data_IF_598408249077
#
_entry.id   IF_598408249077
#
_cell.length_a   1.000
_cell.length_b   1.000
_cell.length_c   1.000
_cell.angle_alpha   90.00
_cell.angle_beta   90.00
_cell.angle_gamma   90.00
#
_symmetry.space_group_name_H-M   'P 1'
#
loop_
_entity.id
_entity.type
_entity.pdbx_description
1 polymer ?
#
# COMPACT_ATOMS: atom_id res chain seq x y z
N UNK A 1 -12.57 -5.46 30.47
CA UNK A 1 -12.46 -6.32 28.79
C UNK A 1 -10.96 -6.91 28.73
N UNK A 2 -10.99 -8.24 28.56
CA UNK A 2 -9.61 -8.99 28.00
C UNK A 2 -9.88 -10.09 27.24
N UNK A 3 -8.62 -10.53 26.66
CA UNK A 3 -8.74 -11.58 25.51
C UNK A 3 -8.67 -12.97 26.26
N UNK A 4 -10.15 -13.64 25.86
CA UNK A 4 -10.15 -14.80 26.48
C UNK A 4 -10.20 -16.02 25.69
N UNK A 5 -9.38 -15.64 24.11
CA UNK A 5 -9.46 -16.84 22.88
C UNK A 5 -8.88 -16.25 21.95
N UNK A 6 -7.88 -16.96 21.22
CA UNK A 6 -7.28 -16.41 20.01
C UNK A 6 -7.61 -17.70 19.19
N UNK A 7 -8.57 -17.45 18.15
CA UNK A 7 -8.53 -18.36 16.85
C UNK A 7 -8.35 -17.98 15.73
N UNK A 8 -7.41 -19.01 14.79
CA UNK A 8 -7.32 -18.86 13.69
C UNK A 8 -8.19 -19.81 12.53
N UNK A 9 -8.49 -19.09 11.06
CA UNK A 9 -9.16 -19.60 9.63
C UNK A 9 -8.40 -18.73 8.85
N UNK A 10 -8.01 -19.91 7.98
CA UNK A 10 -7.40 -19.84 6.72
C UNK A 10 -8.46 -19.04 6.12
N UNK A 11 -7.90 -18.61 5.44
CA UNK A 11 -8.58 -17.83 4.07
C UNK A 11 -7.73 -16.79 2.75
N UNK A 12 -8.24 -16.23 2.11
CA UNK A 12 -8.03 -15.73 0.94
C UNK A 12 -7.86 -14.50 0.75
N UNK A 13 -6.83 -13.93 0.37
CA UNK A 13 -6.68 -12.45 -0.18
C UNK A 13 -7.44 -12.07 -1.91
N UNK A 14 -7.67 -10.67 -1.79
CA UNK A 14 -8.54 -10.10 -2.97
C UNK A 14 -7.64 -10.52 -4.50
N UNK A 15 -6.65 -10.86 -4.43
CA UNK A 15 -5.91 -11.11 -5.89
C UNK A 15 -4.92 -12.60 -5.49
N UNK A 16 -3.93 -12.67 -6.34
CA UNK A 16 -2.86 -13.98 -6.47
C UNK A 16 -1.37 -13.42 -5.62
N UNK A 17 -0.62 -14.66 -5.71
CA UNK A 17 0.98 -14.45 -5.35
C UNK A 17 1.43 -14.84 -6.69
N UNK A 18 2.74 -14.05 -7.25
CA UNK A 18 3.74 -14.05 -8.24
C UNK A 18 4.45 -14.56 -7.62
N UNK A 19 5.36 -15.77 -8.20
CA UNK A 19 7.04 -15.69 -8.36
C UNK A 19 7.18 -14.80 -9.44
N UNK A 20 7.84 -13.86 -8.51
CA UNK A 20 8.52 -12.57 -9.46
C UNK A 20 9.90 -12.92 -10.04
N UNK A 21 10.56 -13.63 -9.13
CA UNK A 21 11.86 -14.54 -9.51
C UNK A 21 11.62 -15.08 -11.02
N UNK A 22 10.82 -15.73 -11.25
CA UNK A 22 10.43 -16.67 -12.13
C UNK A 22 10.25 -15.95 -13.45
N UNK A 23 9.17 -14.97 -13.42
CA UNK A 23 9.04 -14.25 -13.95
C UNK A 23 10.00 -13.23 -14.76
N UNK A 24 11.15 -12.77 -14.12
CA UNK A 24 12.03 -12.76 -14.54
C UNK A 24 13.08 -13.17 -15.15
N UNK A 25 13.01 -14.52 -14.57
CA UNK A 25 14.07 -15.47 -15.33
C UNK A 25 13.29 -16.09 -16.90
N UNK A 26 12.06 -15.29 -17.27
CA UNK A 26 10.83 -16.06 -18.39
C UNK A 26 10.02 -16.44 -18.42
N UNK A 27 9.56 -16.58 -17.20
CA UNK A 27 8.37 -17.08 -17.39
C UNK A 27 7.33 -16.42 -18.42
N UNK A 28 6.26 -16.96 -18.94
CA UNK A 28 5.86 -16.07 -20.00
C UNK A 28 4.17 -16.16 -20.22
N UNK A 29 3.48 -14.88 -20.27
CA UNK A 29 1.76 -14.80 -20.20
C UNK A 29 1.59 -15.65 -20.99
N UNK A 30 0.66 -16.46 -20.56
CA UNK A 30 -0.21 -17.55 -20.57
C UNK A 30 -2.00 -17.12 -20.27
N UNK A 31 -2.34 -16.22 -20.84
CA UNK A 31 -3.76 -15.96 -20.77
C UNK A 31 -3.60 -14.79 -19.19
N UNK A 32 -4.45 -15.28 -18.30
CA UNK A 32 -4.52 -14.81 -17.14
C UNK A 32 -3.14 -15.19 -16.00
N UNK A 33 -2.53 -16.29 -16.90
CA UNK A 33 -1.24 -17.04 -15.85
C UNK A 33 -0.36 -17.31 -16.40
N UNK A 34 0.88 -17.56 -15.96
CA UNK A 34 2.41 -17.95 -16.69
C UNK A 34 2.56 -18.96 -17.01
N UNK A 35 3.20 -19.50 -18.35
CA UNK A 35 3.60 -20.70 -18.53
C UNK A 35 4.89 -20.46 -18.14
N UNK A 36 5.55 -21.55 -17.33
CA UNK A 36 6.80 -21.95 -16.82
C UNK A 36 7.23 -22.80 -15.28
N UNK A 37 7.99 -22.90 -14.74
CA UNK A 37 8.15 -23.33 -13.60
C UNK A 37 8.56 -22.66 -12.52
N UNK A 38 8.08 -22.30 -11.24
CA UNK A 38 8.30 -22.01 -10.49
C UNK A 38 9.94 -22.14 -10.25
N UNK A 39 10.54 -20.66 -9.64
CA UNK A 39 11.94 -21.07 -8.83
C UNK A 39 12.06 -20.44 -7.47
N UNK A 40 11.04 -19.26 -7.09
CA UNK A 40 10.69 -19.25 -5.63
C UNK A 40 10.69 -20.83 -4.48
N UNK A 41 11.56 -21.23 -3.46
CA UNK A 41 11.16 -22.11 -2.40
C UNK A 41 9.21 -21.44 -2.16
N UNK A 42 8.64 -23.09 -2.24
CA UNK A 42 7.00 -22.73 -1.41
C UNK A 42 5.92 -22.33 -2.90
N UNK A 43 6.35 -21.84 -3.88
CA UNK A 43 5.79 -21.88 -5.19
C UNK A 43 5.02 -23.07 -5.62
N UNK A 44 3.78 -23.35 -6.10
CA UNK A 44 3.44 -24.73 -6.47
C UNK A 44 3.36 -23.88 -8.44
N UNK A 45 3.28 -22.88 -8.59
CA UNK A 45 2.86 -22.55 -9.87
C UNK A 45 3.47 -20.82 -9.87
N UNK A 46 3.77 -20.47 -11.06
CA UNK A 46 4.28 -19.16 -11.06
C UNK A 46 3.35 -17.77 -10.10
N UNK A 47 2.08 -18.60 -10.68
CA UNK A 47 0.95 -17.24 -10.56
C UNK A 47 0.02 -18.65 -9.65
N UNK A 48 -0.23 -18.19 -8.21
CA UNK A 48 -1.01 -19.01 -7.50
C UNK A 48 -2.36 -18.29 -6.61
N UNK A 49 -3.38 -19.08 -5.74
CA UNK A 49 -4.27 -17.62 -5.63
C UNK A 49 -4.00 -17.55 -3.81
N UNK A 50 -3.71 -16.11 -3.57
CA UNK A 50 -2.91 -15.39 -2.45
C UNK A 50 -3.71 -15.77 -1.61
N UNK A 51 -3.01 -16.40 -0.42
CA UNK A 51 -3.34 -16.73 0.83
C UNK A 51 -3.79 -15.82 2.23
N UNK A 52 -4.59 -15.93 3.02
CA UNK A 52 -4.66 -15.27 4.30
C UNK A 52 -4.90 -15.60 5.04
N UNK A 53 -4.81 -15.46 6.29
CA UNK A 53 -5.46 -16.10 7.75
C UNK A 53 -6.14 -15.01 8.59
N UNK A 54 -7.35 -15.48 8.44
CA UNK A 54 -8.11 -14.28 9.83
C UNK A 54 -7.84 -14.90 11.33
N UNK A 55 -7.11 -13.67 12.03
CA UNK A 55 -6.84 -13.66 13.66
C UNK A 55 -8.28 -13.10 14.20
N UNK A 56 -9.23 -14.52 15.43
CA UNK A 56 -10.27 -13.56 15.43
C UNK A 56 -9.71 -13.40 17.68
N UNK A 57 -10.22 -12.44 17.66
CA UNK A 57 -9.95 -12.53 19.75
C UNK A 57 -11.00 -12.72 20.10
N UNK A 58 -11.89 -13.72 20.62
CA UNK A 58 -12.89 -13.48 21.64
C UNK A 58 -12.65 -12.95 22.89
N UNK A 59 -12.91 -12.22 23.01
CA UNK A 59 -13.23 -11.11 24.72
C UNK A 59 -14.02 -12.03 26.00
N UNK A 60 -13.66 -11.34 26.73
CA UNK A 60 -14.10 -12.25 28.05
C UNK A 60 -15.73 -11.73 27.90
N UNK A 61 -16.22 -10.50 27.44
CA UNK A 61 -17.66 -10.81 27.21
C UNK A 61 -18.59 -11.50 25.50
N UNK A 62 -17.52 -11.74 25.12
CA UNK A 62 -18.15 -12.55 23.97
C UNK A 62 -18.31 -11.93 22.86
N UNK A 63 -17.39 -10.33 22.56
CA UNK A 63 -17.81 -9.47 21.53
C UNK A 63 -16.21 -10.67 20.72
N UNK A 64 -16.27 -10.22 19.41
CA UNK A 64 -15.02 -10.79 18.35
C UNK A 64 -14.32 -9.74 17.39
N UNK A 65 -13.31 -9.55 18.01
CA UNK A 65 -12.32 -8.61 16.84
C UNK A 65 -11.18 -9.45 16.11
N UNK A 66 -11.45 -8.78 14.90
CA UNK A 66 -10.29 -9.77 13.72
C UNK A 66 -9.28 -8.96 13.28
N UNK A 67 -8.65 -9.43 12.62
CA UNK A 67 -7.40 -9.08 11.53
C UNK A 67 -7.02 -9.96 10.58
N UNK A 68 -6.60 -9.90 9.54
CA UNK A 68 -6.17 -10.37 8.57
C UNK A 68 -4.87 -10.83 8.38
N UNK A 69 -4.04 -11.44 8.66
CA UNK A 69 -2.83 -11.79 8.08
C UNK A 69 -2.92 -11.77 5.89
N UNK A 70 -1.69 -10.66 5.89
CA UNK A 70 -2.09 -11.25 4.19
C UNK A 70 -0.58 -10.25 3.79
N UNK A 71 0.48 -10.65 2.73
CA UNK A 71 1.45 -10.60 2.45
C UNK A 71 1.52 -9.93 0.77
N UNK A 72 2.30 -8.71 0.76
CA UNK A 72 2.64 -8.54 -0.91
C UNK A 72 2.18 -9.58 -1.80
N UNK A 73 2.29 -9.02 -2.90
CA UNK A 73 2.01 -10.00 -3.92
C UNK A 73 3.64 -10.91 -4.24
N UNK A 74 3.99 -10.42 -4.07
CA UNK A 74 5.54 -10.70 -4.40
C UNK A 74 6.50 -11.06 -3.26
N UNK A 75 6.64 -12.71 -3.18
CA UNK A 75 7.41 -13.00 -2.26
C UNK A 75 8.82 -13.38 -1.84
N UNK A 76 9.71 -13.35 -0.95
CA UNK A 76 10.82 -13.61 -1.11
C UNK A 76 12.11 -12.59 -2.07
N UNK A 77 11.56 -11.83 -2.49
CA UNK A 77 12.45 -10.52 -3.08
C UNK A 77 12.39 -9.33 -2.23
N UNK A 78 13.52 -8.02 -2.47
CA UNK A 78 13.46 -7.44 -2.36
C UNK A 78 13.59 -7.34 -0.68
N UNK A 79 14.46 -8.21 0.04
CA UNK A 79 14.18 -8.20 1.65
C UNK A 79 13.02 -8.62 2.13
N UNK A 80 11.85 -9.18 1.41
CA UNK A 80 10.53 -9.32 1.85
C UNK A 80 10.56 -10.90 2.73
N UNK A 81 10.22 -11.24 3.39
CA UNK A 81 9.61 -12.27 3.81
C UNK A 81 9.53 -13.77 3.00
N UNK A 82 9.46 -15.22 3.23
CA UNK A 82 9.16 -15.96 1.97
C UNK A 82 7.67 -16.37 1.87
N UNK A 83 7.07 -16.65 0.99
CA UNK A 83 5.73 -16.97 0.51
C UNK A 83 5.16 -17.38 1.98
N UNK A 84 3.59 -16.70 1.74
CA UNK A 84 2.72 -16.58 3.26
C UNK A 84 2.28 -17.88 3.15
N UNK A 85 2.35 -18.78 4.02
CA UNK A 85 1.86 -20.07 4.11
C UNK A 85 1.11 -19.75 5.21
N UNK A 86 -0.91 -19.92 4.52
CA UNK A 86 -1.70 -19.96 5.96
C UNK A 86 -1.95 -21.15 7.12
N UNK A 87 -1.08 -22.02 6.98
CA UNK A 87 -1.67 -23.46 7.66
C UNK A 87 -0.14 -22.80 8.78
N UNK A 88 0.59 -22.84 8.52
CA UNK A 88 2.32 -22.84 9.37
C UNK A 88 1.89 -21.32 9.63
N UNK A 89 1.35 -20.74 9.63
CA UNK A 89 0.91 -19.55 10.34
C UNK A 89 -0.12 -19.32 11.40
N UNK A 90 -1.05 -20.13 10.86
CA UNK A 90 -2.41 -20.85 12.38
C UNK A 90 -1.31 -21.47 13.43
N UNK A 91 -0.26 -22.04 13.19
CA UNK A 91 -0.05 -22.73 14.14
C UNK A 91 1.55 -21.98 14.90
N UNK A 92 1.64 -20.86 14.09
CA UNK A 92 2.76 -19.86 14.23
C UNK A 92 1.99 -19.00 15.53
N UNK A 93 0.91 -18.81 15.28
CA UNK A 93 -0.18 -17.56 15.95
C UNK A 93 -0.99 -18.45 16.98
N UNK A 94 -1.13 -19.39 17.30
CA UNK A 94 -1.55 -20.16 18.49
C UNK A 94 -0.11 -20.78 19.26
N UNK A 95 0.83 -21.17 18.94
CA UNK A 95 2.22 -21.76 19.71
C UNK A 95 2.73 -20.26 20.31
N UNK A 96 2.64 -19.27 19.96
CA UNK A 96 3.51 -17.96 20.18
C UNK A 96 3.49 -16.84 20.48
N UNK A 97 1.85 -16.54 19.73
CA UNK A 97 1.13 -15.31 19.62
C UNK A 97 -0.28 -15.18 20.98
N UNK A 98 -0.68 -16.43 20.48
CA UNK A 98 -2.01 -16.53 21.91
C UNK A 98 -1.47 -17.11 23.18
N UNK A 99 -0.39 -17.43 23.69
CA UNK A 99 -0.28 -17.30 24.67
C UNK A 99 -0.12 -15.65 25.06
N UNK A 100 0.86 -14.96 24.42
CA UNK A 100 0.69 -13.47 24.62
C UNK A 100 -0.18 -12.52 24.68
N UNK A 101 -1.51 -13.25 24.29
CA UNK A 101 -2.73 -12.23 23.80
C UNK A 101 -3.83 -12.80 24.97
N UNK A 102 -3.90 -14.24 25.45
CA UNK A 102 -4.47 -14.19 26.03
C UNK A 102 -4.18 -14.12 27.83
N UNK A 103 -5.48 -14.00 27.99
CA UNK A 103 -5.58 -12.58 29.63
C UNK A 103 -5.17 -11.23 29.28
N UNK A 104 -4.50 -10.93 28.17
CA UNK A 104 -4.02 -8.96 27.89
C UNK A 104 -5.34 -8.50 28.50
N UNK A 105 -5.11 -7.45 28.99
CA UNK A 105 -6.57 -6.13 29.29
C UNK A 105 -6.32 -5.35 27.85
N UNK A 106 -7.92 -5.06 27.37
CA UNK A 106 -7.63 -4.40 26.54
C UNK A 106 -7.83 -2.73 26.78
N UNK A 107 -6.82 -2.21 27.25
CA UNK A 107 -6.58 -1.14 28.04
C UNK A 107 -5.67 -0.19 26.92
N UNK A 108 -4.79 -0.63 25.81
CA UNK A 108 -3.79 0.42 25.03
C UNK A 108 -3.84 -0.71 23.75
N UNK A 109 -3.93 0.11 22.83
CA UNK A 109 -3.01 -0.47 21.67
C UNK A 109 -1.55 -0.79 21.23
N UNK A 110 -1.02 0.38 21.64
CA UNK A 110 0.55 0.52 21.34
C UNK A 110 0.96 -0.59 21.86
N UNK A 111 0.91 -0.61 23.45
CA UNK A 111 1.67 -1.72 24.15
C UNK A 111 1.86 -3.28 23.48
N UNK A 112 0.41 -3.61 23.10
CA UNK A 112 0.38 -5.17 22.69
C UNK A 112 0.76 -5.19 21.78
N UNK A 113 0.48 -3.83 20.26
CA UNK A 113 0.75 -4.19 18.64
C UNK A 113 2.36 -4.03 19.25
N UNK A 114 3.27 -3.48 19.71
CA UNK A 114 4.71 -3.45 19.95
C UNK A 114 4.65 -4.80 20.90
N UNK A 115 4.27 -5.24 21.48
CA UNK A 115 4.78 -6.96 21.67
C UNK A 115 4.20 -7.91 21.11
N UNK A 116 3.66 -7.92 19.78
CA UNK A 116 3.10 -8.79 19.18
C UNK A 116 4.65 -8.53 18.15
N UNK A 117 4.98 -7.14 17.43
CA UNK A 117 5.86 -6.94 16.34
C UNK A 117 6.72 -7.14 16.93
N UNK A 118 7.44 -7.13 18.36
CA UNK A 118 8.77 -7.44 18.71
C UNK A 118 9.20 -8.60 19.13
N UNK A 119 7.70 -9.69 18.73
CA UNK A 119 7.70 -10.98 19.03
C UNK A 119 9.07 -11.95 18.25
N UNK A 120 10.17 -12.04 18.91
CA UNK A 120 11.06 -13.56 18.25
C UNK A 120 10.96 -14.77 18.67
N UNK A 121 10.41 -15.79 17.45
CA UNK A 121 11.00 -17.03 17.26
C UNK A 121 11.71 -17.88 16.87
N UNK A 122 12.32 -18.26 17.61
CA UNK A 122 13.90 -18.80 17.26
C UNK A 122 15.26 -17.53 17.18
N UNK A 123 14.72 -16.56 17.31
CA UNK A 123 15.45 -14.94 17.72
C UNK A 123 15.41 -14.65 16.02
N UNK A 124 14.03 -15.43 15.54
CA UNK A 124 13.62 -14.31 14.00
C UNK A 124 12.47 -13.67 14.73
N UNK A 125 12.07 -12.67 13.87
CA UNK A 125 10.82 -11.81 14.04
C UNK A 125 9.54 -12.73 13.46
N UNK A 126 8.68 -12.90 13.70
CA UNK A 126 7.22 -13.22 13.12
C UNK A 126 7.09 -12.90 11.69
N UNK A 127 6.97 -13.81 10.50
CA UNK A 127 6.71 -13.15 9.36
C UNK A 127 5.61 -11.90 9.06
N UNK A 128 5.98 -10.56 8.12
CA UNK A 128 5.54 -9.40 8.22
C UNK A 128 3.85 -9.57 8.14
N UNK A 129 3.51 -10.88 7.39
CA UNK A 129 1.83 -10.68 7.24
C UNK A 129 1.21 -10.94 8.76
N UNK A 130 1.62 -11.97 9.95
CA UNK A 130 1.55 -12.33 10.88
C UNK A 130 1.23 -11.34 11.66
N UNK A 131 2.08 -10.31 12.01
CA UNK A 131 2.32 -9.05 12.34
C UNK A 131 1.50 -8.24 12.31
N UNK A 132 1.38 -8.58 11.06
CA UNK A 132 -0.09 -7.55 10.14
C UNK A 132 -1.54 -7.40 10.60
N UNK A 133 -1.71 -8.68 10.54
CA UNK A 133 -2.91 -9.20 10.79
C UNK A 133 -3.31 -9.20 12.36
N UNK A 134 -2.41 -9.72 12.99
CA UNK A 134 -2.83 -10.25 14.80
C UNK A 134 -3.08 -8.33 15.10
N UNK A 135 -1.80 -7.35 14.61
CA UNK A 135 -2.31 -6.10 15.64
C UNK A 135 -3.24 -5.54 14.62
N UNK A 136 -3.75 -6.15 13.80
CA UNK A 136 -5.57 -5.41 13.05
C UNK A 136 -6.51 -5.72 14.04
N UNK A 137 -6.45 -6.88 14.65
CA UNK A 137 -7.32 -7.46 15.38
C UNK A 137 -7.08 -6.97 16.97
N UNK A 138 -6.02 -6.51 17.25
CA UNK A 138 -5.80 -5.96 18.79
C UNK A 138 -6.45 -4.34 18.42
N UNK A 139 -5.71 -4.07 17.41
CA UNK A 139 -6.60 -2.43 17.15
C UNK A 139 -8.25 -2.45 17.24
N UNK A 140 -8.79 -3.19 16.97
CA UNK A 140 -10.36 -3.80 16.55
C UNK A 140 -10.80 -4.11 17.98
N UNK A 141 -9.89 -4.88 18.41
CA UNK A 141 -10.21 -5.59 20.14
C UNK A 141 -10.57 -4.20 21.15
N UNK A 142 -9.66 -2.97 20.92
CA UNK A 142 -9.42 -2.03 21.26
C UNK A 142 -10.17 -1.23 21.43
N UNK A 143 -10.79 -0.76 19.94
CA UNK A 143 -11.75 0.27 19.65
C UNK A 143 -12.82 -0.54 20.04
N UNK A 144 -13.37 -2.02 20.12
CA UNK A 144 -14.63 -2.40 20.82
C UNK A 144 -14.62 -2.37 22.43
N UNK A 145 -13.65 -2.62 22.99
CA UNK A 145 -13.37 -2.37 24.35
C UNK A 145 -13.60 -1.01 25.11
N UNK A 146 -13.29 -0.06 24.12
CA UNK A 146 -13.51 1.63 24.01
C UNK A 146 -15.18 1.41 23.82
N UNK A 147 -15.58 1.28 23.11
CA UNK A 147 -16.71 1.45 22.30
C UNK A 147 -16.60 2.84 21.37
N UNK A 148 -15.36 3.21 20.49
CA UNK A 148 -14.95 4.10 19.59
C UNK A 148 -14.74 3.33 18.19
N UNK A 149 -14.11 4.31 17.40
CA UNK A 149 -13.75 3.86 16.49
C UNK A 149 -11.94 2.71 16.18
N UNK A 150 -11.29 2.55 15.34
CA UNK A 150 -10.02 1.95 15.50
C UNK A 150 -9.53 3.75 14.85
N UNK A 151 -10.12 4.47 14.40
CA UNK A 151 -9.57 5.66 13.83
C UNK A 151 -9.33 6.89 15.27
N UNK A 152 -10.41 6.49 16.07
CA UNK A 152 -10.58 7.56 17.12
C UNK A 152 -9.18 6.95 18.32
N UNK A 153 -9.21 5.22 19.03
CA UNK A 153 -7.91 4.87 18.93
C UNK A 153 -6.72 5.22 18.77
N UNK A 154 -6.30 5.21 17.14
CA UNK A 154 -4.62 5.87 16.76
C UNK A 154 -4.83 7.28 16.63
N UNK A 155 -5.39 8.03 16.66
CA UNK A 155 -6.14 9.50 17.19
C UNK A 155 -5.28 9.80 18.74
N UNK A 156 -5.93 8.57 19.60
CA UNK A 156 -5.98 9.18 21.05
C UNK A 156 -4.95 8.71 21.63
N UNK A 157 -4.08 7.65 20.93
CA UNK A 157 -2.93 6.60 21.39
C UNK A 157 -1.23 7.89 20.72
N UNK A 158 -1.75 8.00 19.78
CA UNK A 158 -0.38 8.52 19.32
C UNK A 158 -0.37 10.50 18.78
N UNK A 159 -1.49 10.75 20.19
CA UNK A 159 -1.22 12.47 20.16
C UNK A 159 -1.56 13.03 19.06
N UNK A 160 -2.63 12.69 18.11
CA UNK A 160 -2.80 13.50 17.06
C UNK A 160 -3.96 14.76 17.18
N UNK A 161 -3.67 15.76 17.07
CA UNK A 161 -4.42 17.27 16.82
C UNK A 161 -4.81 17.47 15.79
N UNK A 162 -5.29 16.82 14.61
CA UNK A 162 -5.86 17.28 13.77
C UNK A 162 -7.06 16.09 13.55
N UNK A 163 -8.08 16.72 12.55
CA UNK A 163 -9.65 15.78 12.73
C UNK A 163 -9.39 14.27 11.63
N UNK A 164 -9.81 13.43 12.27
CA UNK A 164 -10.10 11.99 11.89
C UNK A 164 -10.91 12.98 10.29
N UNK A 165 -10.59 12.97 8.77
CA UNK A 165 -11.17 13.14 8.15
C UNK A 165 -11.17 12.14 6.50
N UNK A 166 -11.56 12.09 5.91
CA UNK A 166 -11.81 11.53 4.40
C UNK A 166 -10.97 11.44 3.90
N UNK A 167 -10.21 10.47 3.21
CA UNK A 167 -8.80 10.34 3.02
C UNK A 167 -8.77 9.88 0.98
N UNK A 168 -8.72 11.01 -0.16
CA UNK A 168 -8.31 10.47 -1.34
C UNK A 168 -8.41 9.35 -2.00
N UNK A 169 -9.17 8.45 -2.35
CA UNK A 169 -8.89 7.01 -3.21
C UNK A 169 -8.05 7.12 -4.34
N UNK A 170 -6.78 6.34 -4.54
CA UNK A 170 -6.16 5.98 -5.11
C UNK A 170 -6.75 4.80 -5.88
N UNK A 171 -6.88 4.74 -7.41
CA UNK A 171 -7.35 3.60 -8.00
C UNK A 171 -6.63 2.86 -8.85
N UNK A 172 -6.08 1.30 -9.18
CA UNK A 172 -5.26 0.85 -10.06
C UNK A 172 -6.53 0.07 -10.71
N UNK A 173 -5.74 0.17 -12.19
CA UNK A 173 -6.70 -0.52 -13.87
C UNK A 173 -6.04 -1.59 -13.40
N UNK A 174 -4.90 -2.12 -12.75
CA UNK A 174 -4.47 -3.37 -13.35
C UNK A 174 -4.35 -3.23 -15.11
N UNK A 175 -4.05 -5.08 -15.34
CA UNK A 175 -3.81 -4.97 -16.80
C UNK A 175 -5.40 -4.14 -18.10
N UNK A 176 -6.67 -3.53 -17.36
CA UNK A 176 -7.69 -2.89 -17.70
C UNK A 176 -7.53 -1.58 -17.85
N UNK A 177 -5.90 -1.16 -18.44
CA UNK A 177 -5.86 0.32 -18.42
C UNK A 177 -6.38 0.87 -19.22
N UNK A 178 -7.46 1.24 -19.99
CA UNK A 178 -8.23 1.75 -21.16
C UNK A 178 -9.66 1.94 -20.19
N UNK A 179 -10.57 0.49 -20.60
CA UNK A 179 -12.08 0.37 -19.18
C UNK A 179 -11.80 0.83 -18.12
N UNK A 180 -10.93 0.14 -17.30
CA UNK A 180 -10.44 0.87 -15.76
C UNK A 180 -10.41 2.23 -15.70
N UNK A 181 -9.78 3.08 -16.75
CA UNK A 181 -9.82 4.85 -16.51
C UNK A 181 -11.12 5.39 -16.78
N UNK A 182 -11.85 4.40 -17.59
CA UNK A 182 -13.54 5.13 -17.87
C UNK A 182 -14.50 4.67 -16.69
N UNK A 183 -14.18 3.97 -15.54
CA UNK A 183 -14.53 3.65 -14.90
C UNK A 183 -14.26 4.13 -13.31
N UNK A 184 -12.93 4.83 -13.22
CA UNK A 184 -12.88 5.67 -12.27
C UNK A 184 -13.08 7.11 -12.52
N UNK A 185 -13.30 7.58 -14.02
CA UNK A 185 -14.11 8.37 -14.03
C UNK A 185 -15.23 8.42 -13.89
N UNK A 186 -15.95 7.53 -13.96
CA UNK A 186 -17.13 7.12 -13.83
C UNK A 186 -17.97 7.43 -12.67
N UNK A 187 -16.99 6.99 -11.81
CA UNK A 187 -16.71 7.16 -10.13
C UNK A 187 -16.00 7.58 -9.62
N UNK A 188 -15.29 9.20 -9.97
CA UNK A 188 -15.19 10.29 -9.43
C UNK A 188 -13.85 9.88 -8.68
N UNK A 189 -13.19 8.49 -8.92
CA UNK A 189 -11.67 8.45 -8.40
C UNK A 189 -11.25 9.85 -7.84
N UNK A 190 -10.60 10.31 -6.60
CA UNK A 190 -9.67 11.49 -6.75
C UNK A 190 -8.08 11.10 -6.68
N UNK A 191 -7.34 9.82 -7.64
CA UNK A 191 -6.13 9.90 -7.77
C UNK A 191 -6.21 8.73 -8.57
N UNK A 192 -5.28 8.21 -9.92
CA UNK A 192 -5.75 7.70 -10.94
C UNK A 192 -4.65 8.07 -11.92
N UNK A 193 -4.45 6.47 -13.15
CA UNK A 193 -5.15 5.55 -12.90
C UNK A 193 -3.95 4.68 -12.51
N UNK A 194 -2.75 4.16 -11.85
CA UNK A 194 -1.55 3.88 -12.15
C UNK A 194 -0.68 3.35 -12.93
N UNK A 195 -1.55 2.86 -14.11
CA UNK A 195 -1.28 2.46 -15.19
C UNK A 195 -0.47 0.97 -15.23
N UNK A 196 0.39 0.62 -14.35
CA UNK A 196 1.10 -0.45 -14.69
C UNK A 196 2.11 -0.15 -15.78
N UNK A 197 3.13 0.91 -15.52
CA UNK A 197 3.75 1.06 -16.84
C UNK A 197 5.20 0.00 -16.14
N UNK A 198 5.10 -1.32 -16.36
CA UNK A 198 5.93 -2.20 -16.20
C UNK A 198 6.56 -2.97 -17.43
N UNK A 199 6.50 -2.70 -18.50
CA UNK A 199 7.45 -3.18 -20.19
C UNK A 199 7.98 -2.11 -20.85
N UNK A 200 8.61 -1.95 -21.08
CA UNK A 200 9.69 -1.05 -21.89
C UNK A 200 9.31 -1.00 -23.13
N UNK A 201 9.12 -2.09 -24.02
CA UNK A 201 8.33 -2.63 -25.59
C UNK A 201 7.01 -1.87 -25.92
N UNK A 202 6.20 -2.44 -24.93
CA UNK A 202 4.66 -2.33 -24.85
C UNK A 202 3.91 -1.10 -24.43
N UNK A 203 4.70 -0.75 -23.48
CA UNK A 203 4.38 0.40 -22.63
C UNK A 203 4.78 1.80 -21.92
N UNK A 204 6.35 1.43 -22.39
CA UNK A 204 7.00 2.90 -22.27
C UNK A 204 7.46 3.65 -23.79
N UNK A 205 7.91 2.74 -24.37
CA UNK A 205 8.37 3.18 -25.49
C UNK A 205 10.37 3.52 -25.44
N UNK A 206 10.63 3.23 -26.47
CA UNK A 206 12.34 3.22 -26.02
C UNK A 206 12.73 4.43 -25.42
N UNK A 207 11.87 5.55 -25.59
CA UNK A 207 11.87 7.24 -25.05
C UNK A 207 10.97 7.38 -24.49
N UNK A 208 10.12 6.68 -23.59
CA UNK A 208 8.98 7.55 -23.08
C UNK A 208 8.06 7.43 -23.98
N UNK A 209 8.03 7.45 -25.18
CA UNK A 209 7.04 8.38 -26.39
C UNK A 209 5.35 7.31 -26.00
N UNK A 210 5.62 6.37 -26.24
CA UNK A 210 4.00 5.30 -25.64
C UNK A 210 3.81 5.81 -24.13
N UNK A 211 4.57 5.58 -23.87
CA UNK A 211 3.84 5.92 -22.22
C UNK A 211 3.13 7.65 -22.34
N UNK A 212 3.91 8.46 -22.43
CA UNK A 212 3.55 9.74 -22.95
C UNK A 212 2.23 10.15 -23.97
N UNK A 213 1.88 9.28 -24.62
CA UNK A 213 0.89 8.80 -25.60
C UNK A 213 -0.20 8.20 -24.50
N UNK A 214 0.29 7.27 -24.05
CA UNK A 214 -0.81 7.09 -22.55
C UNK A 214 -1.87 8.09 -21.85
N UNK A 215 -0.70 9.13 -21.35
CA UNK A 215 -0.67 9.78 -20.14
C UNK A 215 -1.75 10.94 -20.90
N UNK A 216 -1.38 11.72 -22.46
CA UNK A 216 -2.26 11.95 -22.91
C UNK A 216 -3.38 11.64 -23.03
N UNK A 217 -3.96 10.70 -23.64
CA UNK A 217 -4.91 9.95 -23.32
C UNK A 217 -5.76 9.87 -21.97
N UNK A 218 -4.70 9.16 -20.93
CA UNK A 218 -6.02 9.35 -20.20
C UNK A 218 -6.36 10.99 -19.95
N UNK A 219 -5.31 11.97 -19.99
CA UNK A 219 -6.09 13.32 -19.69
C UNK A 219 -7.41 13.74 -20.57
N UNK A 220 -7.89 13.58 -21.83
CA UNK A 220 -8.36 13.43 -23.07
C UNK A 220 -9.92 12.97 -22.44
N UNK A 221 -9.43 11.57 -21.96
CA UNK A 221 -10.58 10.96 -21.91
C UNK A 221 -10.80 11.14 -19.85
N UNK A 222 -10.94 11.65 -19.17
CA UNK A 222 -10.70 12.51 -18.32
C UNK A 222 -11.92 13.81 -18.31
N UNK A 223 -11.03 14.66 -19.59
CA UNK A 223 -12.20 15.96 -20.08
C UNK A 223 -13.51 15.54 -20.76
N UNK A 224 -13.15 14.25 -21.16
CA UNK A 224 -14.46 13.82 -22.20
C UNK A 224 -15.62 13.08 -21.43
N UNK A 225 -14.99 12.72 -20.43
CA UNK A 225 -16.28 11.85 -19.65
C UNK A 225 -16.61 12.16 -18.42
N UNK A 226 -15.72 13.19 -18.10
CA UNK A 226 -16.67 14.07 -16.56
C UNK A 226 -17.61 14.43 -16.41
N UNK A 227 -18.25 14.53 -15.38
CA UNK A 227 -19.74 14.66 -15.43
C UNK A 227 -19.79 16.79 -14.95
N UNK A 228 -18.90 16.42 -14.04
CA UNK A 228 -19.01 18.40 -13.50
C UNK A 228 -17.06 18.65 -14.37
N UNK A 229 -17.33 19.74 -14.17
CA UNK A 229 -15.96 20.47 -14.79
C UNK A 229 -14.92 20.91 -13.44
N UNK A 230 -15.45 20.39 -12.72
CA UNK A 230 -14.53 21.20 -11.26
C UNK A 230 -13.88 19.37 -10.84
N UNK A 231 -14.36 18.39 -11.51
CA UNK A 231 -13.66 17.29 -11.28
C UNK A 231 -12.56 17.32 -11.84
N UNK A 232 -11.18 17.72 -11.33
CA UNK A 232 -9.96 17.50 -11.26
C UNK A 232 -9.09 16.27 -10.32
N UNK A 233 -9.20 15.19 -10.97
CA UNK A 233 -8.23 14.22 -10.34
C UNK A 233 -6.68 14.17 -10.10
N UNK A 234 -5.75 13.94 -9.75
CA UNK A 234 -4.59 14.05 -9.65
C UNK A 234 -4.03 12.48 -10.58
N UNK A 235 -3.12 12.51 -11.68
CA UNK A 235 -2.86 11.58 -12.78
C UNK A 235 -1.42 11.09 -11.28
N UNK A 236 -1.51 9.88 -11.35
CA UNK A 236 -0.46 9.07 -10.58
C UNK A 236 -0.36 7.79 -11.24
N UNK A 237 0.96 7.43 -11.90
CA UNK A 237 1.22 6.28 -11.96
C UNK A 237 2.69 5.97 -11.86
N UNK A 238 2.83 4.05 -11.71
CA UNK A 238 3.71 3.31 -11.83
C UNK A 238 4.44 3.23 -12.53
N UNK A 239 5.91 3.32 -12.41
CA UNK A 239 6.60 3.05 -13.80
C UNK A 239 7.75 1.92 -13.46
N UNK A 240 7.79 1.78 -12.58
CA UNK A 240 8.49 0.53 -12.02
C UNK A 240 10.06 0.46 -12.40
N UNK A 241 10.57 1.67 -12.66
CA UNK A 241 11.63 2.11 -12.98
C UNK A 241 12.14 2.17 -14.20
N UNK A 242 11.23 1.76 -15.05
CA UNK A 242 11.55 1.47 -16.61
C UNK A 242 12.31 3.21 -17.14
N UNK A 243 11.50 3.83 -16.52
CA UNK A 243 11.79 5.62 -17.22
C UNK A 243 13.53 5.54 -16.77
N UNK A 244 14.31 5.37 -15.74
CA UNK A 244 15.35 5.35 -15.03
C UNK A 244 16.06 4.54 -16.33
N UNK A 245 15.45 3.30 -16.52
CA UNK A 245 15.96 1.99 -17.62
C UNK A 245 16.34 3.26 -19.12
N UNK A 246 15.04 3.68 -19.53
CA UNK A 246 15.14 4.11 -21.25
C UNK A 246 16.28 5.54 -20.57
N UNK A 247 16.47 5.56 -20.01
CA UNK A 247 17.24 7.04 -19.94
C UNK A 247 18.84 6.96 -19.28
N UNK A 248 19.18 5.36 -18.70
CA UNK A 248 20.54 5.02 -18.66
C UNK A 248 20.82 5.63 -17.19
N UNK A 249 19.76 5.91 -16.21
CA UNK A 249 19.67 6.47 -14.68
C UNK A 249 20.50 7.99 -15.21
N UNK A 250 20.52 8.65 -16.08
CA UNK A 250 20.90 10.04 -16.56
C UNK A 250 19.72 11.13 -15.74
N UNK A 251 19.89 11.47 -14.36
CA UNK A 251 19.19 12.64 -13.82
C UNK A 251 18.87 13.59 -14.34
N UNK A 252 19.59 14.05 -15.72
CA UNK A 252 19.15 15.22 -15.94
C UNK A 252 17.87 14.98 -17.29
N UNK A 253 18.29 13.99 -18.71
CA UNK A 253 17.66 13.39 -19.23
C UNK A 253 16.49 13.08 -18.60
N UNK A 254 16.59 12.47 -17.47
CA UNK A 254 14.70 12.11 -16.56
C UNK A 254 14.09 13.04 -16.36
N UNK A 255 14.84 14.08 -15.63
CA UNK A 255 14.07 15.30 -15.16
C UNK A 255 13.44 16.43 -16.22
N UNK A 256 13.72 16.21 -17.88
CA UNK A 256 13.51 16.57 -19.10
C UNK A 256 12.41 16.35 -19.47
N UNK A 257 12.83 15.02 -19.41
CA UNK A 257 11.31 14.23 -19.87
C UNK A 257 9.94 14.39 -18.89
N UNK A 258 10.37 13.99 -17.21
CA UNK A 258 9.34 14.64 -16.32
C UNK A 258 8.53 15.64 -16.59
N UNK A 259 9.47 16.88 -16.88
CA UNK A 259 8.90 18.33 -17.15
C UNK A 259 8.33 18.00 -18.37
N UNK A 260 8.21 17.54 -19.53
CA UNK A 260 7.65 17.57 -20.63
C UNK A 260 6.31 16.27 -20.20
N UNK A 261 6.76 15.69 -19.61
CA UNK A 261 5.08 14.84 -19.58
C UNK A 261 4.25 15.55 -18.83
N UNK A 262 4.76 16.63 -17.50
CA UNK A 262 4.15 16.80 -16.84
C UNK A 262 2.95 17.99 -17.66
N UNK A 263 3.56 18.64 -18.94
CA UNK A 263 2.78 19.62 -20.09
C UNK A 263 1.41 18.99 -20.83
N UNK A 264 2.08 17.10 -21.17
CA UNK A 264 1.36 16.72 -21.71
C UNK A 264 -0.16 15.99 -20.81
N UNK A 265 0.22 15.77 -19.26
CA UNK A 265 -0.52 15.60 -18.29
C UNK A 265 -1.49 17.50 -17.52
N UNK A 266 -1.84 18.17 -18.28
CA UNK A 266 -1.87 19.39 -17.85
C UNK A 266 -3.22 19.45 -18.85
N UNK A 267 -4.53 19.88 -17.85
CA UNK A 267 -4.31 20.82 -16.73
C UNK A 267 -4.49 20.10 -15.46
N UNK A 268 -4.49 18.67 -14.91
CA UNK A 268 -4.10 17.26 -14.06
C UNK A 268 -2.60 17.77 -13.25
N UNK A 269 -2.54 17.59 -12.19
CA UNK A 269 -1.15 17.05 -11.51
C UNK A 269 -0.85 16.26 -11.39
N UNK A 270 0.51 16.07 -11.61
CA UNK A 270 0.87 14.29 -12.47
C UNK A 270 2.14 14.19 -10.97
N UNK A 271 2.34 12.62 -10.61
CA UNK A 271 2.81 12.11 -9.61
C UNK A 271 3.23 10.39 -10.20
N UNK A 272 3.95 10.49 -10.56
CA UNK A 272 5.31 9.15 -10.92
C UNK A 272 5.82 8.54 -9.88
N UNK A 273 5.67 6.99 -9.80
CA UNK A 273 6.18 6.17 -8.24
C UNK A 273 6.70 4.92 -9.11
N UNK A 274 7.95 5.27 -8.71
CA UNK A 274 9.13 4.03 -8.72
C UNK A 274 10.05 4.80 -10.61
N UNK A 275 10.30 5.93 -10.24
CA UNK A 275 11.00 6.67 -11.94
C UNK A 275 12.14 5.72 -11.91
N UNK A 276 13.11 5.89 -11.27
CA UNK A 276 14.11 4.85 -11.09
C UNK A 276 14.11 3.98 -10.45
N UNK A 277 15.45 3.22 -10.93
CA UNK A 277 16.05 1.69 -9.88
C UNK A 277 17.02 1.81 -9.72
N UNK A 278 17.89 1.95 -8.48
CA UNK A 278 19.43 2.29 -8.29
C UNK A 278 19.62 0.78 -7.98
N UNK A 279 19.27 -0.09 -7.62
CA UNK A 279 19.28 -1.60 -7.42
C UNK A 279 20.19 -1.79 -5.65
N UNK A 280 19.59 -0.34 -4.99
CA UNK A 280 19.46 -0.24 -3.74
C UNK A 280 19.49 0.99 -2.88
N UNK A 281 18.98 0.52 -1.57
CA UNK A 281 18.34 1.36 -0.70
C UNK A 281 19.31 3.02 -0.72
N UNK A 282 20.29 2.74 -0.40
CA UNK A 282 21.21 4.31 -0.17
C UNK A 282 21.37 4.62 -1.61
N UNK A 283 21.93 4.35 -2.33
CA UNK A 283 21.89 4.36 -3.88
C UNK A 283 20.49 5.12 -3.93
N UNK A 284 19.48 4.56 -4.07
CA UNK A 284 18.19 5.14 -4.47
C UNK A 284 17.61 6.18 -3.96
N UNK A 285 18.18 6.78 -2.74
CA UNK A 285 18.12 7.63 -1.85
C UNK A 285 18.80 9.11 -2.34
N UNK A 286 19.86 8.72 -2.46
CA UNK A 286 21.04 9.09 -3.57
C UNK A 286 20.45 10.12 -4.39
N UNK A 287 19.91 9.16 -5.74
CA UNK A 287 19.57 9.12 -6.79
C UNK A 287 18.52 9.66 -7.07
N UNK A 288 17.15 10.03 -5.80
CA UNK A 288 16.43 10.68 -5.94
C UNK A 288 16.05 11.83 -5.47
N UNK A 289 16.97 12.03 -4.41
CA UNK A 289 17.47 13.60 -3.81
C UNK A 289 17.92 14.39 -5.39
N UNK A 290 18.86 13.56 -5.94
CA UNK A 290 19.32 14.87 -7.21
C UNK A 290 18.21 14.67 -8.08
N UNK A 291 17.33 13.67 -8.34
CA UNK A 291 15.86 13.83 -9.25
C UNK A 291 15.46 14.83 -8.66
N UNK A 292 14.75 14.79 -7.89
CA UNK A 292 14.27 16.20 -6.87
C UNK A 292 14.66 17.06 -7.15
N UNK A 293 15.98 17.57 -6.46
CA UNK A 293 16.70 18.61 -6.75
C UNK A 293 16.42 19.40 -8.60
N UNK A 294 16.88 18.40 -9.35
CA UNK A 294 16.90 18.84 -11.13
C UNK A 294 15.55 19.46 -11.16
N UNK A 295 14.34 18.45 -10.87
CA UNK A 295 12.90 18.99 -11.04
C UNK A 295 12.41 20.38 -10.40
N UNK A 296 13.13 20.41 -9.61
CA UNK A 296 12.80 22.21 -8.58
C UNK A 296 13.95 23.38 -9.86
N UNK A 297 15.03 22.57 -9.79
CA UNK A 297 15.25 24.01 -10.98
C UNK A 297 14.80 24.15 -12.10
N UNK A 298 13.80 23.35 -12.64
CA UNK A 298 13.44 23.40 -13.61
C UNK A 298 12.14 24.33 -13.31
N UNK A 299 11.54 24.11 -12.23
CA UNK A 299 10.27 25.01 -11.77
C UNK A 299 9.11 23.97 -11.78
N UNK A 300 9.30 22.85 -12.37
CA UNK A 300 8.22 21.20 -12.11
C UNK A 300 7.65 21.45 -11.11
N UNK A 301 6.37 21.08 -11.33
CA UNK A 301 5.19 20.67 -10.46
C UNK A 301 4.95 18.93 -10.28
N UNK A 302 5.42 18.20 -11.14
CA UNK A 302 5.90 17.04 -11.34
C UNK A 302 6.07 16.33 -9.70
N UNK A 303 5.91 15.62 -9.25
CA UNK A 303 5.89 14.83 -7.63
C UNK A 303 6.23 13.60 -8.20
N UNK A 304 7.89 13.05 -7.47
CA UNK A 304 7.92 11.72 -7.86
C UNK A 304 7.57 10.99 -6.26
N UNK A 305 7.28 9.72 -6.07
CA UNK A 305 6.69 9.08 -5.33
C UNK A 305 8.35 7.60 -4.79
N UNK A 306 8.50 7.04 -4.16
CA UNK A 306 8.99 6.12 -3.73
C UNK A 306 8.21 5.00 -3.03
N UNK A 307 8.38 3.69 -4.04
CA UNK A 307 8.02 2.79 -3.36
C UNK A 307 9.47 1.11 -3.15
N UNK A 308 9.39 1.10 -4.01
CA UNK A 308 10.74 0.03 -3.49
C UNK A 308 12.07 0.90 -3.13
N UNK A 309 12.94 -0.05 -1.98
CA UNK A 309 13.94 0.38 -1.38
C UNK A 309 13.23 1.27 0.28
N UNK A 310 11.99 0.96 -0.04
CA UNK A 310 11.03 1.46 1.27
C UNK A 310 10.42 1.09 1.99
N UNK A 311 11.03 -0.46 2.32
CA UNK A 311 9.83 -1.45 2.43
C UNK A 311 10.21 -1.39 4.05
N UNK A 312 10.71 -0.61 4.78
CA UNK A 312 10.69 -1.06 6.38
C UNK A 312 10.36 0.65 7.18
N UNK A 313 9.91 0.75 8.42
CA UNK A 313 10.09 2.00 8.76
C UNK A 313 11.27 2.65 8.99
N UNK A 314 12.51 2.02 9.00
CA UNK A 314 13.60 2.69 9.19
C UNK A 314 14.34 2.66 7.68
N UNK A 315 13.45 2.43 6.71
CA UNK A 315 14.00 2.88 5.36
C UNK A 315 13.21 3.86 4.97
N UNK A 316 12.01 4.39 5.39
CA UNK A 316 11.12 5.38 5.44
C UNK A 316 11.75 6.43 5.85
N UNK A 317 12.48 6.42 7.03
CA UNK A 317 13.39 6.99 8.50
C UNK A 317 14.33 7.89 7.34
N UNK A 318 14.83 7.13 6.77
CA UNK A 318 16.10 7.45 5.99
C UNK A 318 15.60 8.13 4.86
N UNK A 319 14.28 8.16 3.74
CA UNK A 319 14.00 8.40 2.73
C UNK A 319 13.28 10.49 3.28
N UNK A 320 12.83 10.28 4.59
CA UNK A 320 11.92 11.59 4.71
C UNK A 320 13.10 12.27 5.56
N UNK A 321 14.26 11.54 6.57
CA UNK A 321 16.01 12.64 6.58
C UNK A 321 15.94 13.20 5.70
N UNK A 322 16.09 12.55 4.74
CA UNK A 322 17.16 13.24 3.42
C UNK A 322 16.41 14.00 2.18
N UNK A 323 14.85 14.20 2.78
CA UNK A 323 13.83 14.48 2.01
C UNK A 323 13.94 13.75 0.56
N UNK A 324 14.46 12.42 0.03
CA UNK A 324 14.34 12.15 -1.26
C UNK A 324 13.44 12.37 -2.09
N UNK A 325 11.99 12.00 -1.94
CA UNK A 325 11.05 12.02 -2.80
C UNK A 325 9.74 12.64 -2.06
N UNK A 326 9.00 13.47 -2.78
CA UNK A 326 7.55 14.21 -2.30
C UNK A 326 6.25 13.22 -2.26
N UNK A 327 6.78 12.24 -2.29
CA UNK A 327 5.65 10.98 -1.96
C UNK A 327 6.46 10.03 -1.86
N UNK A 328 5.75 9.38 -0.22
CA UNK A 328 6.38 8.17 0.42
C UNK A 328 5.36 7.25 -0.13
N UNK A 329 5.16 5.97 -0.27
CA UNK A 329 4.45 4.98 -0.22
C UNK A 329 4.64 3.95 0.63
N UNK A 330 3.79 4.03 1.79
CA UNK A 330 3.73 3.42 2.98
C UNK A 330 3.13 2.05 2.61
N UNK A 331 3.37 1.00 2.01
CA UNK A 331 3.13 -0.10 1.46
C UNK A 331 2.77 -1.22 2.81
N UNK A 332 1.68 -1.09 3.07
CA UNK A 332 1.09 -1.72 4.87
C UNK A 332 1.81 -2.88 5.07
N UNK A 333 1.47 -3.96 4.32
CA UNK A 333 2.13 -5.51 4.94
C UNK A 333 3.29 -5.78 4.70
N UNK A 334 4.26 -4.57 4.25
CA UNK A 334 6.10 -4.75 4.39
C UNK A 334 5.94 -4.35 5.44
N UNK A 335 5.88 -3.67 6.37
CA UNK A 335 5.74 -2.53 7.40
C UNK A 335 5.49 -3.74 9.12
N UNK A 336 4.83 -5.20 8.55
CA UNK A 336 4.84 -5.87 9.90
C UNK A 336 3.55 -4.81 10.62
N UNK A 337 3.57 -4.88 11.88
CA UNK A 337 2.85 -4.42 13.07
C UNK A 337 2.32 -3.22 12.15
N UNK A 338 0.86 -2.84 12.05
CA UNK A 338 0.29 -1.60 11.73
C UNK A 338 0.29 -0.58 13.12
N UNK A 339 0.95 -0.50 14.03
CA UNK A 339 2.17 0.37 15.20
C UNK A 339 2.81 1.03 14.13
N UNK A 340 3.70 0.48 13.24
CA UNK A 340 4.73 1.02 12.70
C UNK A 340 4.27 1.31 11.17
N UNK A 341 3.19 1.60 10.36
CA UNK A 341 1.94 1.78 9.57
C UNK A 341 1.88 3.35 10.06
N UNK A 342 0.92 3.58 11.00
CA UNK A 342 0.48 4.56 11.87
C UNK A 342 1.92 5.37 12.17
N UNK A 343 2.83 4.74 12.39
CA UNK A 343 4.96 5.61 13.02
C UNK A 343 4.58 6.49 11.76
N UNK A 344 4.92 5.48 10.86
CA UNK A 344 5.28 5.78 9.57
C UNK A 344 4.53 6.81 8.39
N UNK A 345 3.45 6.69 8.39
CA UNK A 345 2.17 7.85 7.99
C UNK A 345 2.56 9.17 8.61
N UNK A 346 2.63 9.05 9.86
CA UNK A 346 2.99 10.15 11.07
C UNK A 346 4.07 11.09 10.74
N UNK A 347 5.29 10.20 10.77
CA UNK A 347 6.52 10.83 10.43
C UNK A 347 7.15 11.14 9.13
N UNK A 348 6.30 11.01 7.73
CA UNK A 348 5.95 11.87 6.71
C UNK A 348 5.34 12.72 6.44
N UNK A 349 4.21 12.71 7.26
CA UNK A 349 3.20 13.34 7.12
C UNK A 349 3.67 14.99 8.25
N UNK A 350 4.52 14.98 9.37
CA UNK A 350 5.43 15.49 10.16
C UNK A 350 6.54 16.21 9.58
N UNK A 351 7.10 16.03 8.84
CA UNK A 351 8.15 16.21 7.90
C UNK A 351 7.95 16.89 6.54
N UNK A 352 6.47 17.23 6.43
CA UNK A 352 5.61 18.33 5.29
C UNK A 352 5.95 17.50 4.17
N UNK A 353 5.69 16.18 3.80
CA UNK A 353 5.89 15.08 3.01
C UNK A 353 4.36 14.59 2.48
N UNK A 354 3.90 14.07 1.25
CA UNK A 354 2.90 13.14 0.87
C UNK A 354 2.79 12.32 2.12
N UNK A 355 2.46 11.40 2.43
CA UNK A 355 1.99 9.90 3.09
C UNK A 355 0.71 9.53 2.42
N UNK A 356 1.56 8.42 1.66
CA UNK A 356 0.60 7.34 0.64
C UNK A 356 0.94 5.95 1.28
N UNK A 357 -0.67 5.79 1.97
CA UNK A 357 -1.22 4.88 2.95
C UNK A 357 -1.84 3.89 1.62
N UNK A 358 -0.75 2.94 1.41
CA UNK A 358 -0.75 2.15 0.50
C UNK A 358 -1.11 0.51 1.01
N UNK A 359 -0.43 -0.41 0.19
CA UNK A 359 -0.78 -2.23 0.56
C UNK A 359 -0.48 -2.44 -0.96
N UNK A 360 -0.89 -3.37 -1.22
CA UNK A 360 -1.04 -4.41 -2.51
C UNK A 360 -2.64 -4.95 -2.48
N UNK A 361 -2.56 -5.41 -3.55
CA UNK A 361 -3.90 -5.84 -4.63
C UNK A 361 -3.95 -6.88 -3.55
N UNK A 362 -2.80 -8.09 -3.15
CA UNK A 362 -3.10 -8.93 -2.64
C UNK A 362 -3.30 -8.93 -1.15
N UNK A 363 -4.52 -8.19 -0.60
CA UNK A 363 -4.64 -7.97 0.79
C UNK A 363 -6.18 -8.30 0.64
N UNK A 364 -7.06 -8.06 1.88
CA UNK A 364 -8.49 -8.28 2.36
C UNK A 364 -9.47 -7.09 2.37
N UNK A 365 -10.61 -7.58 2.25
CA UNK A 365 -11.63 -6.46 2.62
C UNK A 365 -11.43 -5.88 4.31
N UNK A 366 -11.09 -7.55 5.11
CA UNK A 366 -10.67 -6.77 6.27
C UNK A 366 -9.13 -5.74 6.89
N UNK A 367 -8.50 -6.12 5.97
CA UNK A 367 -7.02 -5.45 6.20
C UNK A 367 -7.39 -3.84 5.48
N UNK A 368 -7.89 -3.74 4.19
CA UNK A 368 -8.16 -2.78 3.85
C UNK A 368 -8.71 -1.44 4.70
N UNK A 369 -10.16 -2.30 5.38
CA UNK A 369 -10.93 -1.31 6.36
C UNK A 369 -10.09 -0.94 7.28
N UNK A 370 -9.33 -1.41 8.14
CA UNK A 370 -9.06 -1.47 9.11
C UNK A 370 -7.73 -0.19 8.92
N UNK A 371 -7.09 -0.44 7.68
CA UNK A 371 -5.98 0.96 7.26
C UNK A 371 -6.56 2.13 6.76
N UNK A 372 -8.04 2.04 6.57
CA UNK A 372 -8.66 2.92 6.52
C UNK A 372 -8.90 3.90 7.47
N UNK A 373 -8.75 2.87 8.45
CA UNK A 373 -9.09 3.59 9.97
C UNK A 373 -7.93 4.88 10.34
N UNK A 374 -6.64 4.00 9.83
CA UNK A 374 -5.33 4.30 9.77
C UNK A 374 -5.23 5.65 9.26
N UNK A 375 -5.32 5.50 8.29
CA UNK A 375 -5.15 6.88 7.09
C UNK A 375 -6.09 8.20 7.30
N UNK A 376 -7.25 7.61 7.64
CA UNK A 376 -7.97 8.52 8.29
C UNK A 376 -7.59 9.41 9.23
N UNK A 377 -7.09 8.81 10.35
CA UNK A 377 -6.19 9.49 11.85
C UNK A 377 -5.30 9.53 11.48
N UNK A 378 -4.31 9.52 10.52
CA UNK A 378 -3.40 10.06 10.29
C UNK A 378 -3.18 10.99 9.59
N UNK A 379 -3.82 11.36 8.50
CA UNK A 379 -4.17 12.63 7.75
C UNK A 379 -3.89 11.93 6.84
N UNK A 380 -3.70 10.93 5.91
CA UNK A 380 -2.64 10.51 4.63
C UNK A 380 -2.88 11.36 3.19
N UNK A 381 -1.75 11.08 2.57
CA UNK A 381 -2.40 12.62 1.64
C UNK A 381 -3.28 11.54 0.52
N UNK A 382 -3.00 10.36 0.43
CA UNK A 382 -3.70 9.09 -0.28
C UNK A 382 -4.20 8.00 0.32
N UNK A 383 -5.36 7.07 -0.02
CA UNK A 383 -5.19 5.63 0.32
C UNK A 383 -5.41 4.77 -0.38
N UNK A 384 -4.42 3.50 -1.05
CA UNK A 384 -5.13 2.56 -1.89
C UNK A 384 -6.26 2.01 -1.91
N UNK A 385 -7.45 2.11 -3.06
CA UNK A 385 -8.41 1.37 -3.29
C UNK A 385 -8.12 -0.33 -3.53
N UNK A 386 -8.02 -1.19 -1.94
CA UNK A 386 -8.20 -2.84 -1.68
C UNK A 386 -8.61 -2.99 -1.88
N UNK A 387 -8.81 -4.30 -1.48
CA UNK A 387 -8.40 -5.56 -2.58
C UNK A 387 -8.56 -5.37 -3.53
N UNK A 388 -8.01 -6.52 -4.49
CA UNK A 388 -7.96 -6.83 -5.82
C UNK A 388 -7.56 -5.49 -6.43
N UNK A 389 -7.45 -5.79 -8.06
CA UNK A 389 -6.62 -4.86 -8.97
C UNK A 389 -7.94 -4.40 -10.07
N UNK A 390 -8.45 -4.00 -9.32
CA UNK A 390 -9.88 -3.09 -10.09
C UNK A 390 -10.49 -2.11 -9.53
N UNK A 391 -11.04 -1.78 -10.27
CA UNK A 391 -11.88 -0.36 -9.95
C UNK A 391 -13.26 -0.67 -8.82
N UNK A 392 -13.72 -1.97 -8.78
CA UNK A 392 -14.89 -2.09 -8.37
C UNK A 392 -14.82 -2.08 -7.04
N UNK A 393 -13.94 -3.14 -6.84
CA UNK A 393 -14.19 -3.95 -5.34
C UNK A 393 -13.28 -2.91 -4.37
N UNK A 394 -12.44 -2.28 -4.47
CA UNK A 394 -11.11 -2.18 -3.61
C UNK A 394 -11.89 -0.63 -3.55
N UNK A 395 -12.52 0.25 -4.55
CA UNK A 395 -13.59 1.09 -4.27
C UNK A 395 -14.72 1.27 -3.07
N UNK A 396 -15.59 -0.05 -3.43
CA UNK A 396 -16.65 0.21 -2.62
C UNK A 396 -16.10 -0.09 -1.18
N UNK A 397 -14.89 -1.42 -1.09
CA UNK A 397 -14.50 -1.70 0.61
C UNK A 397 -13.94 -0.42 1.43
N UNK A 398 -12.95 0.59 0.59
CA UNK A 398 -12.46 1.54 1.25
C UNK A 398 -13.49 2.81 1.26
N UNK A 399 -13.84 3.24 0.52
CA UNK A 399 -15.01 4.27 0.55
C UNK A 399 -16.54 3.90 1.27
N UNK A 400 -16.61 2.91 1.04
CA UNK A 400 -18.11 2.51 2.28
C UNK A 400 -17.78 2.68 3.29
N UNK A 401 -16.17 1.77 4.36
CA UNK A 401 -15.37 2.27 5.76
C UNK A 401 -15.45 3.58 5.60
N UNK A 402 -14.76 4.09 4.70
CA UNK A 402 -14.33 5.78 5.28
C UNK A 402 -15.92 6.16 5.40
N UNK A 403 -17.18 6.00 4.33
CA UNK A 403 -18.32 6.67 4.74
C UNK A 403 -18.53 6.48 6.06
N UNK A 404 -18.59 5.09 6.92
CA UNK A 404 -19.23 4.38 8.37
C UNK A 404 -18.01 5.07 9.10
N UNK A 405 -17.26 5.34 8.84
CA UNK A 405 -16.16 6.25 10.30
C UNK A 405 -16.55 7.46 10.05
N UNK A 406 -17.02 8.18 9.19
CA UNK A 406 -17.36 9.47 9.13
C UNK A 406 -18.66 9.95 9.64
N UNK A 407 -19.70 8.87 9.58
CA UNK A 407 -21.28 8.75 10.44
C UNK A 407 -20.94 8.59 11.58
N UNK A 408 -19.77 7.39 12.10
CA UNK A 408 -20.13 7.32 13.77
C UNK A 408 -19.13 8.49 14.42
N UNK A 409 -18.43 9.24 13.77
CA UNK A 409 -17.85 10.67 14.30
C UNK A 409 -18.86 11.45 14.38
N UNK A 410 -19.67 12.20 13.66
CA UNK A 410 -20.74 12.34 13.79
C UNK A 410 -21.70 12.59 14.68
N UNK A 411 -21.68 11.41 14.76
CA UNK A 411 -22.60 10.97 16.40
C UNK A 411 -22.14 11.10 17.38
N UNK A 412 -20.63 11.58 17.80
CA UNK A 412 -20.10 11.77 19.19
C UNK A 412 -19.62 13.39 18.91
N UNK A 413 -20.40 14.19 18.00
CA UNK A 413 -19.62 15.76 18.01
C UNK A 413 -21.16 16.30 18.57
#
# INVERSE_FOLDING_TARGET
MRIAEVLCAPARTGFFTDDQTAIRAGARHDGFTYAGEPVTPGFRAVRQAGQALSVMLLTDDGQVAHGDCAAVQYAGVGGRDPLFDADAAAETVERHVAPLLRGAELTGFRDLAAAVDGLLVDGRPLHTAVRYGVTQAVLDAVARARRTTMAEVVRDEYGIDWDIAPVPMFVQTGDERYAGVDKMVLKEAAVLPHGLINNMETKLGARGEIFAEYVGWVRDRILALRTRDDYAPMLYFDVYGTVGEAFALDVEAVADYLVALGQVASPFRLTLEQVLDAGGRDAQVKLYGRLRQALRERGSDVRIAVDEWCNSLADIELFVAERAADVIHVKTPDLGGVNNVVEALLLVRRAGLAAYCGGTCNETDRSAQVTTHIAMACGAAQILAKPGMGVDEGMMVVGNEMARVNALLRTRR
#
